data_IF_613337431675
#
_entry.id   IF_613337431675
#
_cell.length_a   1.000
_cell.length_b   1.000
_cell.length_c   1.000
_cell.angle_alpha   90.00
_cell.angle_beta   90.00
_cell.angle_gamma   90.00
#
_symmetry.space_group_name_H-M   'P 1'
#
loop_
_entity.id
_entity.type
_entity.pdbx_description
1 polymer ?
#
# COMPACT_ATOMS: atom_id res chain seq x y z
N UNK A 1 -5.72 28.07 -39.24
CA UNK A 1 -4.42 27.37 -38.33
C UNK A 1 -5.61 25.80 -37.44
N UNK A 2 -5.52 24.47 -37.91
CA UNK A 2 -5.68 23.57 -36.84
C UNK A 2 -4.64 23.30 -35.92
N UNK A 3 -5.45 23.13 -34.49
CA UNK A 3 -4.56 23.67 -33.67
C UNK A 3 -4.10 21.82 -33.59
N UNK A 4 -2.96 21.61 -32.61
CA UNK A 4 -2.03 20.11 -32.64
C UNK A 4 -3.08 19.49 -32.09
N UNK A 5 -3.90 20.09 -30.88
CA UNK A 5 -4.93 19.20 -29.88
C UNK A 5 -5.97 18.59 -31.12
N UNK A 6 -6.13 18.98 -32.44
CA UNK A 6 -7.48 18.56 -33.34
C UNK A 6 -6.81 17.16 -34.30
N UNK A 7 -4.86 17.46 -34.35
CA UNK A 7 -4.53 16.55 -35.08
C UNK A 7 -4.78 15.08 -34.48
N UNK A 8 -4.13 15.80 -32.76
CA UNK A 8 -4.22 14.43 -32.05
C UNK A 8 -5.34 13.80 -31.34
N UNK A 9 -6.62 14.65 -31.59
CA UNK A 9 -8.06 14.08 -31.86
C UNK A 9 -7.92 13.08 -32.98
N UNK A 10 -7.98 13.62 -33.73
CA UNK A 10 -8.43 13.03 -35.30
C UNK A 10 -7.52 11.43 -35.46
N UNK A 11 -6.37 11.82 -35.67
CA UNK A 11 -5.49 10.40 -35.09
C UNK A 11 -5.75 9.44 -34.22
N UNK A 12 -6.30 9.64 -33.20
CA UNK A 12 -6.35 9.01 -31.66
C UNK A 12 -7.89 8.23 -32.22
N UNK A 13 -9.05 8.89 -32.54
CA UNK A 13 -10.36 8.40 -33.81
C UNK A 13 -10.12 7.42 -34.55
N UNK A 14 -9.18 8.01 -35.30
CA UNK A 14 -8.93 7.48 -36.48
C UNK A 14 -8.10 5.75 -36.27
N UNK A 15 -7.50 5.77 -35.58
CA UNK A 15 -7.08 4.91 -34.71
C UNK A 15 -7.98 3.77 -34.38
N UNK A 16 -8.91 4.47 -33.29
CA UNK A 16 -9.79 3.42 -32.86
C UNK A 16 -10.64 2.76 -33.39
N UNK A 17 -10.90 3.41 -34.65
CA UNK A 17 -12.15 2.68 -35.63
C UNK A 17 -11.39 2.07 -36.68
N UNK A 18 -9.68 2.05 -36.84
CA UNK A 18 -9.01 1.23 -37.06
C UNK A 18 -9.51 -0.08 -36.41
N UNK A 19 -8.81 -0.06 -35.52
CA UNK A 19 -8.80 -1.39 -34.59
C UNK A 19 -10.12 -2.13 -33.75
N UNK A 20 -10.91 -1.33 -33.90
CA UNK A 20 -12.36 -1.54 -32.88
C UNK A 20 -13.72 -1.48 -34.23
N UNK A 21 -13.23 -1.20 -35.44
CA UNK A 21 -14.24 -1.03 -36.36
C UNK A 21 -15.06 0.26 -36.58
N UNK A 22 -15.41 0.75 -35.16
CA UNK A 22 -16.52 1.87 -34.60
C UNK A 22 -16.04 2.15 -33.24
N UNK A 23 -16.49 4.05 -33.24
CA UNK A 23 -16.86 4.27 -31.75
C UNK A 23 -17.46 3.53 -30.76
N UNK A 24 -18.72 2.92 -31.52
CA UNK A 24 -19.60 2.48 -30.54
C UNK A 24 -18.76 0.80 -30.23
N UNK A 25 -18.13 0.09 -31.12
CA UNK A 25 -17.84 -1.30 -30.93
C UNK A 25 -16.98 -0.94 -29.69
N UNK A 26 -15.99 0.30 -29.99
CA UNK A 26 -14.66 0.81 -28.74
C UNK A 26 -15.63 1.02 -27.63
N UNK A 27 -16.42 1.85 -27.31
CA UNK A 27 -17.42 1.96 -25.67
C UNK A 27 -17.69 0.66 -25.62
N UNK A 28 -18.56 -0.03 -26.28
CA UNK A 28 -18.95 -1.61 -25.78
C UNK A 28 -17.89 -2.61 -25.55
N UNK A 29 -16.68 -2.12 -26.16
CA UNK A 29 -15.65 -3.12 -25.50
C UNK A 29 -14.74 -2.34 -24.00
N UNK A 30 -14.84 -1.00 -24.00
CA UNK A 30 -14.23 -0.48 -22.88
C UNK A 30 -15.49 -0.97 -21.77
N UNK A 31 -16.59 -0.87 -22.24
CA UNK A 31 -17.62 -1.27 -20.94
C UNK A 31 -18.03 -2.19 -20.31
N UNK A 32 -17.73 -3.33 -21.34
CA UNK A 32 -18.26 -4.60 -20.95
C UNK A 32 -16.26 -5.20 -21.05
N UNK A 33 -15.99 -5.99 -21.70
CA UNK A 33 -14.75 -6.94 -21.76
C UNK A 33 -13.27 -6.27 -21.23
N UNK A 34 -13.29 -5.35 -21.64
CA UNK A 34 -12.39 -4.25 -21.01
C UNK A 34 -12.52 -4.02 -19.11
N UNK A 35 -13.63 -3.50 -19.08
CA UNK A 35 -14.01 -3.55 -17.32
C UNK A 35 -13.95 -4.72 -16.39
N UNK A 36 -14.56 -6.11 -17.15
CA UNK A 36 -14.17 -7.01 -16.76
C UNK A 36 -13.13 -8.11 -16.60
N UNK A 37 -12.38 -7.38 -17.43
CA UNK A 37 -10.86 -7.82 -17.22
C UNK A 37 -10.04 -6.87 -16.54
N UNK A 38 -10.58 -5.85 -16.28
CA UNK A 38 -9.74 -4.77 -15.22
C UNK A 38 -10.44 -5.19 -13.41
N UNK A 39 -11.85 -5.81 -13.48
CA UNK A 39 -12.28 -5.83 -12.20
C UNK A 39 -11.93 -7.40 -11.98
N UNK A 40 -11.36 -8.19 -13.16
CA UNK A 40 -10.66 -9.51 -12.71
C UNK A 40 -9.40 -8.96 -12.20
N UNK A 41 -8.83 -8.38 -12.82
CA UNK A 41 -7.83 -8.07 -12.65
C UNK A 41 -7.22 -6.94 -11.14
N UNK A 42 -8.02 -6.46 -10.79
CA UNK A 42 -7.78 -6.07 -9.61
C UNK A 42 -7.17 -6.60 -8.79
N UNK A 43 -5.83 -6.30 -8.41
CA UNK A 43 -4.80 -6.60 -7.37
C UNK A 43 -6.06 -5.56 -6.50
N UNK A 44 -6.44 -6.42 -5.87
CA UNK A 44 -6.59 -5.94 -4.40
C UNK A 44 -5.63 -5.99 -3.11
N UNK A 45 -4.65 -5.86 -3.50
CA UNK A 45 -3.63 -5.64 -2.90
C UNK A 45 -2.27 -5.31 -3.35
N UNK A 46 -1.54 -3.95 -2.95
CA UNK A 46 -0.30 -4.15 -3.68
C UNK A 46 0.58 -5.41 -3.61
N UNK A 47 1.70 -5.77 -4.77
CA UNK A 47 2.31 -7.10 -4.78
C UNK A 47 3.40 -6.75 -3.73
N UNK A 48 4.13 -7.68 -2.78
CA UNK A 48 4.58 -7.51 -1.87
C UNK A 48 5.95 -7.29 -2.27
N UNK A 49 6.56 -7.51 -3.77
CA UNK A 49 7.73 -7.01 -3.93
C UNK A 49 7.81 -5.39 -4.16
N UNK A 50 6.74 -4.68 -4.21
CA UNK A 50 6.95 -3.40 -4.32
C UNK A 50 6.73 -3.14 -2.88
N UNK A 51 6.45 -3.62 -1.67
CA UNK A 51 6.15 -3.48 -0.66
C UNK A 51 7.85 -3.42 0.39
N UNK A 52 8.32 -4.57 -0.20
CA UNK A 52 9.52 -4.50 0.18
C UNK A 52 10.73 -3.87 -0.16
N UNK A 53 10.26 -3.62 -1.74
CA UNK A 53 11.44 -2.04 -2.80
C UNK A 53 11.45 -0.83 -1.57
N UNK A 54 9.93 -0.28 -1.23
CA UNK A 54 9.87 1.02 -0.57
C UNK A 54 10.89 0.54 0.85
N UNK A 55 10.56 -0.55 1.17
CA UNK A 55 11.64 -0.81 2.85
C UNK A 55 12.91 -0.64 2.61
N UNK A 56 13.22 -1.04 0.80
CA UNK A 56 14.99 -0.37 1.30
C UNK A 56 15.42 0.29 1.54
N UNK A 57 14.65 1.68 1.28
CA UNK A 57 14.83 3.04 1.33
C UNK A 57 14.85 3.47 2.59
N UNK A 58 13.75 2.91 3.51
CA UNK A 58 13.92 2.87 5.29
C UNK A 58 14.72 2.21 5.64
N UNK A 59 15.15 1.16 5.05
CA UNK A 59 16.55 0.10 5.94
C UNK A 59 17.47 1.33 5.73
N UNK A 60 17.74 1.92 4.60
CA UNK A 60 18.69 2.34 4.04
C UNK A 60 19.24 3.20 5.82
N UNK A 61 18.44 3.93 5.95
CA UNK A 61 18.59 5.15 7.45
C UNK A 61 18.64 4.36 8.40
N UNK A 62 18.60 2.67 8.57
CA UNK A 62 18.76 2.09 9.75
C UNK A 62 20.32 2.07 9.57
N UNK A 63 20.69 1.49 8.47
CA UNK A 63 22.42 1.02 8.60
C UNK A 63 23.03 1.94 8.15
N UNK A 64 22.31 3.34 8.04
CA UNK A 64 23.27 5.10 8.27
C UNK A 64 23.18 5.12 9.63
N UNK A 65 22.54 5.15 10.35
CA UNK A 65 22.19 5.20 12.15
C UNK A 65 23.30 3.56 12.67
N UNK A 66 23.11 2.58 12.28
CA UNK A 66 24.11 1.78 12.76
C UNK A 66 25.72 2.04 12.36
N UNK A 67 26.07 2.33 11.03
CA UNK A 67 26.84 3.33 11.31
C UNK A 67 27.54 4.12 11.47
N UNK A 68 26.28 5.16 12.40
CA UNK A 68 27.07 6.40 12.90
C UNK A 68 27.69 5.79 14.46
N UNK A 69 26.83 4.39 15.04
CA UNK A 69 26.44 4.09 16.55
C UNK A 69 28.00 3.26 16.41
N UNK A 70 28.43 2.97 15.34
CA UNK A 70 29.54 2.12 15.06
C UNK A 70 31.05 2.57 15.28
N UNK A 71 31.05 4.03 14.33
CA UNK A 71 31.91 4.73 14.21
C UNK A 71 32.21 5.45 15.63
N UNK A 72 30.87 5.58 16.26
CA UNK A 72 31.29 6.15 17.48
C UNK A 72 31.90 5.02 18.81
N UNK A 73 31.92 3.70 18.50
CA UNK A 73 32.31 3.06 19.13
C UNK A 73 31.25 2.45 20.33
N UNK A 74 30.01 2.58 19.63
CA UNK A 74 29.10 2.02 20.94
C UNK A 74 29.19 0.35 21.55
N UNK A 75 28.88 0.11 22.33
CA UNK A 75 28.37 -1.65 22.79
C UNK A 75 27.90 -2.24 21.50
N UNK A 76 28.51 -3.21 21.55
CA UNK A 76 27.69 -4.49 20.65
C UNK A 76 26.12 -4.65 20.74
N UNK A 77 25.85 -4.94 21.95
CA UNK A 77 24.25 -5.15 22.42
C UNK A 77 23.93 -3.57 22.04
N UNK A 78 24.17 -2.62 21.61
CA UNK A 78 23.53 -1.63 21.39
C UNK A 78 23.43 -1.66 20.43
N UNK A 79 24.50 -1.82 19.56
CA UNK A 79 24.73 -1.99 18.17
C UNK A 79 23.58 -3.18 17.00
N UNK A 80 23.70 -4.51 18.08
CA UNK A 80 22.46 -5.45 17.75
C UNK A 80 21.42 -4.87 18.10
N UNK A 81 21.14 -4.69 18.96
CA UNK A 81 19.70 -4.25 19.40
C UNK A 81 19.13 -2.97 18.60
N UNK A 82 19.51 -1.86 17.99
CA UNK A 82 19.56 -0.89 16.66
C UNK A 82 19.16 -1.65 15.72
N UNK A 83 20.30 -2.32 15.50
CA UNK A 83 19.84 -3.40 13.87
C UNK A 83 18.43 -4.05 13.86
N UNK A 84 18.35 -4.78 15.09
CA UNK A 84 17.35 -5.78 15.09
C UNK A 84 16.15 -5.19 15.13
N UNK A 85 15.84 -4.11 16.18
CA UNK A 85 14.60 -3.42 17.10
C UNK A 85 14.19 -2.21 15.92
N UNK A 86 15.12 -1.49 15.73
CA UNK A 86 14.93 -0.30 14.24
C UNK A 86 14.81 -0.78 12.83
N UNK A 87 16.11 -1.46 12.57
CA UNK A 87 16.38 -2.16 11.24
C UNK A 87 15.43 -3.21 10.90
N UNK A 88 15.12 -4.18 11.38
CA UNK A 88 14.56 -5.16 11.18
C UNK A 88 13.11 -5.21 12.00
N UNK A 89 12.91 -4.75 12.82
CA UNK A 89 11.87 -4.73 12.97
C UNK A 89 11.06 -3.45 12.61
N UNK A 90 11.48 -2.22 12.87
CA UNK A 90 10.68 -1.18 12.64
C UNK A 90 10.32 -0.69 10.82
N UNK A 91 12.01 -0.61 10.12
CA UNK A 91 11.67 -0.24 8.82
C UNK A 91 11.66 -1.43 7.75
N UNK A 92 11.76 -2.86 8.10
CA UNK A 92 11.46 -3.95 7.35
C UNK A 92 9.66 -4.09 7.69
N UNK A 93 9.57 -5.28 9.45
CA UNK A 93 8.47 -5.87 9.09
C UNK A 93 6.90 -4.75 9.59
N UNK A 94 7.85 -3.71 10.28
CA UNK A 94 6.48 -2.75 11.12
C UNK A 94 6.46 -1.50 9.60
N UNK A 95 7.08 -1.26 8.82
CA UNK A 95 6.87 -0.48 7.88
C UNK A 95 6.22 -1.09 6.86
N UNK A 96 6.59 -2.60 6.26
CA UNK A 96 5.79 -3.44 5.34
C UNK A 96 4.55 -3.62 5.72
N UNK A 97 4.14 -3.96 6.94
CA UNK A 97 2.84 -3.36 7.88
C UNK A 97 1.76 -2.88 7.57
N UNK A 98 2.41 -1.35 7.80
CA UNK A 98 1.92 -0.33 7.41
C UNK A 98 1.86 -0.02 6.11
N UNK A 99 2.49 0.11 5.63
CA UNK A 99 2.02 0.12 3.72
C UNK A 99 0.94 -0.87 3.37
N UNK A 100 0.95 -1.72 3.74
CA UNK A 100 -0.27 -2.90 3.64
C UNK A 100 -1.65 -2.73 4.29
N UNK A 101 -1.49 -2.33 5.88
CA UNK A 101 -2.77 -1.78 6.36
C UNK A 101 -3.12 -0.31 5.57
N UNK A 102 -2.49 0.51 5.10
CA UNK A 102 -2.59 1.89 4.40
C UNK A 102 -3.08 1.48 2.98
N UNK A 103 -2.95 0.76 2.49
CA UNK A 103 -3.47 0.16 0.98
C UNK A 103 -4.84 -0.95 0.88
N UNK A 104 -5.03 -1.35 1.99
CA UNK A 104 -6.28 -2.08 2.59
C UNK A 104 -7.48 -0.98 2.97
N UNK A 105 -7.11 0.37 3.82
CA UNK A 105 -7.70 1.42 4.19
C UNK A 105 -8.36 1.96 2.99
N UNK A 106 -7.54 2.26 2.48
CA UNK A 106 -7.68 3.29 0.61
C UNK A 106 -8.63 2.60 -0.11
N UNK A 107 -8.29 1.27 -0.49
CA UNK A 107 -9.13 0.38 -1.25
C UNK A 107 -10.53 0.38 -0.56
N UNK A 108 -10.68 -0.41 0.49
CA UNK A 108 -11.81 -0.74 1.50
C UNK A 108 -12.79 0.50 1.54
N UNK A 109 -12.04 1.65 1.41
CA UNK A 109 -12.80 3.46 2.12
C UNK A 109 -12.35 4.04 0.34
N UNK A 110 -12.31 3.48 -0.69
CA UNK A 110 -11.72 4.31 -1.69
C UNK A 110 -13.28 4.64 -2.08
N UNK A 111 -14.43 3.74 -2.19
CA UNK A 111 -15.82 4.87 -2.03
C UNK A 111 -16.31 5.77 -1.05
N UNK A 112 -16.76 6.74 -1.61
CA UNK A 112 -16.41 7.66 -0.06
C UNK A 112 -18.20 7.60 0.98
N UNK A 113 -17.81 7.56 1.75
CA UNK A 113 -19.19 7.75 3.19
C UNK A 113 -19.60 8.48 2.97
N UNK A 114 -19.57 9.95 2.03
CA UNK A 114 -20.16 11.72 2.20
C UNK A 114 -19.94 12.27 0.81
N UNK A 115 -20.77 12.76 0.15
CA UNK A 115 -20.45 13.47 -1.07
C UNK A 115 -20.02 14.84 -0.36
N UNK A 116 -19.21 15.22 -1.29
CA UNK A 116 -18.78 16.33 -1.25
C UNK A 116 -17.30 16.54 -0.50
N UNK A 117 -17.14 17.73 0.03
CA UNK A 117 -15.91 18.64 0.99
C UNK A 117 -15.53 17.00 1.88
N UNK A 118 -16.53 16.31 2.54
CA UNK A 118 -16.38 15.29 3.48
C UNK A 118 -15.84 13.97 3.58
N UNK A 119 -15.45 13.75 1.84
CA UNK A 119 -14.74 12.99 1.37
C UNK A 119 -13.22 13.04 1.75
N UNK A 120 -12.77 14.55 1.86
CA UNK A 120 -11.46 14.93 2.06
C UNK A 120 -11.36 15.04 3.67
N UNK A 121 -12.22 14.51 4.76
CA UNK A 121 -12.10 13.91 6.33
C UNK A 121 -12.03 12.64 6.19
N UNK A 122 -12.60 11.62 5.64
CA UNK A 122 -12.44 10.21 5.33
C UNK A 122 -11.20 10.33 5.03
N UNK A 123 -10.22 10.74 3.69
CA UNK A 123 -8.92 10.79 3.04
C UNK A 123 -8.18 10.96 4.76
N UNK A 124 -8.54 11.99 5.29
CA UNK A 124 -7.70 13.11 6.62
C UNK A 124 -7.59 11.93 7.88
N UNK A 125 -8.63 11.44 7.63
CA UNK A 125 -8.89 10.41 8.90
C UNK A 125 -8.18 9.16 8.64
N UNK A 126 -7.77 8.79 7.38
CA UNK A 126 -7.20 7.39 6.84
C UNK A 126 -5.68 8.08 7.47
N UNK A 127 -4.83 9.05 6.91
CA UNK A 127 -4.06 9.31 6.93
C UNK A 127 -3.68 9.77 8.53
N UNK A 128 -4.15 10.41 9.57
CA UNK A 128 -4.06 10.33 10.67
C UNK A 128 -4.10 9.09 11.26
N UNK A 129 -4.85 8.00 11.07
CA UNK A 129 -4.52 6.71 11.53
C UNK A 129 -3.62 5.58 11.08
N UNK A 130 -3.10 5.73 10.23
CA UNK A 130 -1.48 5.25 9.53
C UNK A 130 -0.66 6.00 10.54
N UNK A 131 -0.62 7.17 10.30
CA UNK A 131 0.77 8.05 11.03
C UNK A 131 0.58 7.62 12.57
N UNK A 132 -0.30 7.50 13.41
CA UNK A 132 0.03 7.20 14.94
C UNK A 132 0.20 5.53 14.52
N UNK A 133 -0.71 4.88 13.54
CA UNK A 133 -0.31 3.04 13.70
C UNK A 133 1.77 3.10 13.15
N UNK A 134 2.10 4.04 13.05
CA UNK A 134 3.63 4.35 12.37
C UNK A 134 3.96 4.70 13.36
N UNK A 135 3.79 6.16 13.93
CA UNK A 135 4.56 6.55 15.38
C UNK A 135 4.19 5.21 16.47
N UNK A 136 3.67 4.74 16.42
CA UNK A 136 3.34 3.46 17.59
C UNK A 136 4.24 2.54 17.37
N UNK A 137 4.65 1.76 16.09
CA UNK A 137 5.69 0.99 16.41
C UNK A 137 7.21 1.94 16.56
N UNK A 138 7.10 3.08 15.70
CA UNK A 138 8.50 4.04 16.37
C UNK A 138 8.87 3.66 17.57
N UNK A 139 7.81 4.20 18.71
CA UNK A 139 7.99 4.26 20.23
C UNK A 139 8.01 2.99 20.63
N UNK A 140 7.79 1.81 20.23
CA UNK A 140 7.88 0.76 20.67
C UNK A 140 9.73 0.15 20.55
N UNK A 141 9.71 0.66 19.02
CA UNK A 141 11.10 0.20 19.13
C UNK A 141 12.19 0.82 19.64
N UNK A 142 11.60 2.25 19.78
CA UNK A 142 12.69 2.97 20.91
C UNK A 142 12.59 2.57 22.12
N UNK A 143 11.87 2.30 23.01
CA UNK A 143 11.85 1.51 24.17
C UNK A 143 12.61 0.66 24.13
N UNK A 144 12.37 -0.72 23.64
CA UNK A 144 13.28 -1.59 23.22
C UNK A 144 14.77 -1.68 22.68
N UNK A 145 14.76 -0.53 22.32
CA UNK A 145 16.33 -0.34 22.27
C UNK A 145 16.88 0.59 23.20
N UNK A 146 16.44 1.03 23.89
CA UNK A 146 16.70 1.54 25.62
C UNK A 146 16.75 0.64 26.07
N UNK A 147 15.96 -0.88 26.17
CA UNK A 147 15.79 -1.53 27.41
C UNK A 147 17.20 -2.77 27.38
N UNK A 148 17.13 -3.59 26.82
CA UNK A 148 17.90 -4.53 26.15
C UNK A 148 18.20 -5.13 24.82
N UNK A 149 19.11 -6.02 24.77
CA UNK A 149 18.82 -6.87 23.40
C UNK A 149 17.75 -7.88 22.91
N UNK A 150 17.30 -8.14 23.86
CA UNK A 150 16.15 -9.73 24.34
C UNK A 150 15.07 -8.77 23.82
N UNK A 151 14.57 -7.50 24.57
CA UNK A 151 13.75 -6.68 24.11
C UNK A 151 13.24 -6.36 22.20
N UNK A 152 14.56 -5.95 22.02
CA UNK A 152 14.78 -5.71 20.54
C UNK A 152 14.33 -6.72 19.62
N UNK A 153 14.87 -8.03 20.21
CA UNK A 153 14.61 -9.68 19.52
C UNK A 153 13.19 -9.82 19.42
N UNK A 154 12.98 -9.84 20.62
CA UNK A 154 11.05 -9.73 20.86
C UNK A 154 10.39 -9.08 20.12
N UNK A 155 10.91 -7.77 20.16
CA UNK A 155 10.16 -6.75 19.07
C UNK A 155 9.39 -7.51 17.20
N UNK A 156 11.42 -7.61 16.81
CA UNK A 156 11.58 -8.10 15.74
C UNK A 156 10.56 -9.26 15.23
N UNK A 157 10.40 -10.46 16.39
CA UNK A 157 9.46 -11.90 16.08
C UNK A 157 8.06 -10.82 15.96
N UNK A 158 7.72 -10.30 17.04
CA UNK A 158 6.07 -9.88 17.02
C UNK A 158 5.89 -8.95 15.96
N UNK A 159 7.10 -8.18 15.11
CA UNK A 159 6.66 -7.16 14.22
C UNK A 159 6.18 -8.50 13.25
N UNK A 160 7.57 -9.31 12.83
CA UNK A 160 7.69 -10.53 11.88
C UNK A 160 6.15 -11.16 11.44
N UNK A 161 6.19 -12.15 13.10
CA UNK A 161 4.56 -12.23 13.30
C UNK A 161 3.40 -11.50 12.31
N UNK A 162 3.27 -10.00 13.09
CA UNK A 162 2.03 -9.60 12.76
C UNK A 162 2.08 -9.44 11.01
N UNK A 163 3.37 -8.92 10.29
CA UNK A 163 3.39 -8.66 9.10
C UNK A 163 2.86 -9.84 8.43
N UNK A 164 3.26 -11.42 8.53
CA UNK A 164 2.92 -12.64 7.98
C UNK A 164 1.53 -12.87 8.18
N UNK A 165 1.02 -11.94 9.47
CA UNK A 165 -0.73 -12.61 9.05
C UNK A 165 -1.16 -11.53 9.23
N UNK A 166 -0.80 -10.35 8.70
CA UNK A 166 -1.48 -9.43 7.86
C UNK A 166 -0.76 -9.54 6.22
N UNK A 167 0.22 -10.39 5.97
CA UNK A 167 0.72 -11.13 4.89
C UNK A 167 -0.83 -12.02 4.22
N UNK A 168 -0.85 -13.18 5.16
CA UNK A 168 -1.44 -14.30 4.73
C UNK A 168 -3.07 -14.19 5.32
N UNK A 169 -3.45 -13.19 6.66
CA UNK A 169 -5.07 -12.75 6.01
C UNK A 169 -5.67 -11.95 4.93
N UNK A 170 -4.60 -11.41 4.18
CA UNK A 170 -5.37 -10.37 2.95
C UNK A 170 -6.05 -11.12 1.54
N UNK A 171 -5.54 -12.80 2.31
CA UNK A 171 -6.49 -13.11 0.84
C UNK A 171 -7.58 -13.62 1.15
N UNK A 172 -8.06 -13.63 2.16
CA UNK A 172 -9.49 -13.65 2.75
C UNK A 172 -10.23 -12.58 2.99
N UNK A 173 -9.37 -11.41 3.41
CA UNK A 173 -10.54 -10.28 3.13
C UNK A 173 -10.60 -9.35 2.40
N UNK A 174 -9.34 -9.99 1.08
CA UNK A 174 -9.40 -8.62 -0.06
C UNK A 174 -10.89 -9.70 -1.01
N UNK A 175 -10.76 -10.91 -1.42
CA UNK A 175 -12.12 -11.53 -1.49
C UNK A 175 -13.29 -10.23 -1.70
N UNK A 176 -13.79 -9.16 -2.83
CA UNK A 176 -14.78 -8.76 -2.78
C UNK A 176 -16.33 -9.48 -2.27
N UNK A 177 -16.69 -8.62 -1.31
CA UNK A 177 -17.99 -8.99 -0.86
C UNK A 177 -18.57 -8.38 -1.89
N UNK A 178 -18.68 -8.96 -3.45
CA UNK A 178 -20.47 -8.68 -3.90
C UNK A 178 -20.97 -8.76 -3.21
N UNK A 179 -22.03 -7.53 -2.63
CA UNK A 179 -23.07 -8.21 -2.46
C UNK A 179 -23.18 -8.42 -3.44
N UNK A 180 -24.71 -9.67 -3.49
CA UNK A 180 -25.16 -10.32 -4.51
C UNK A 180 -26.37 -9.00 -4.99
N UNK A 181 -26.04 -8.02 -5.93
CA UNK A 181 -26.92 -7.39 -6.57
C UNK A 181 -27.95 -8.60 -6.73
N UNK A 182 -29.03 -8.35 -6.22
CA UNK A 182 -30.07 -9.36 -7.16
C UNK A 182 -30.55 -8.99 -8.32
N UNK A 183 -30.33 -10.01 -9.60
CA UNK A 183 -31.02 -9.12 -11.00
C UNK A 183 -31.93 -8.21 -10.57
N UNK A 184 -31.93 -6.66 -11.17
CA UNK A 184 -33.28 -6.18 -10.85
C UNK A 184 -33.95 -6.67 -12.46
N UNK A 185 -34.86 -7.57 -11.77
CA UNK A 185 -35.96 -8.08 -13.18
C UNK A 185 -36.59 -6.77 -13.50
N UNK A 186 -36.03 -6.39 -15.19
CA UNK A 186 -36.61 -5.54 -15.50
C UNK A 186 -38.16 -6.30 -15.76
N UNK A 187 -39.17 -5.07 -15.20
CA UNK A 187 -40.41 -5.07 -15.29
C UNK A 187 -40.51 -3.76 -16.47
#
# INVERSE_FOLDING_TARGET
AETRSDFDRAFVHSAIEQWYGSKEAFVNYVRGPLREELLSTRCTSLPLSYAWMTSIVTFTTAVDDFTALLKGGADVNCLLSTLFGFGFGLQVCWFVTTVRVVSYLVERYAEPWWSGWADHLQTFVIYIFTYLWFMLGGVIAQLTCRSDLWMAIVWLIVSAIINANVSAGWGWWARPHHPNKQPETLQ
#
